data_IF_657341176322
#
_entry.id   IF_657341176322
#
_cell.length_a   1.000
_cell.length_b   1.000
_cell.length_c   1.000
_cell.angle_alpha   90.00
_cell.angle_beta   90.00
_cell.angle_gamma   90.00
#
_symmetry.space_group_name_H-M   'P 1'
#
loop_
_entity.id
_entity.type
_entity.pdbx_description
1 polymer ?
#
# COMPACT_ATOMS: atom_id res chain seq x y z
N UNK A 1 -20.98 -15.13 -13.63
CA UNK A 1 -20.32 -15.53 -12.48
C UNK A 1 -21.32 -14.66 -11.83
N UNK A 2 -22.55 -14.60 -11.06
CA UNK A 2 -23.02 -13.67 -10.31
C UNK A 2 -23.07 -14.81 -8.59
N UNK A 3 -21.88 -13.85 -7.60
CA UNK A 3 -21.78 -14.34 -6.58
C UNK A 3 -23.20 -13.91 -5.63
N UNK A 4 -24.24 -15.05 -5.48
CA UNK A 4 -25.49 -14.83 -4.95
C UNK A 4 -25.46 -15.44 -3.52
N UNK A 5 -25.50 -14.27 -2.35
CA UNK A 5 -25.31 -13.92 -0.70
C UNK A 5 -24.78 -13.02 -0.62
N UNK A 6 -24.90 -12.61 0.50
CA UNK A 6 -24.18 -11.48 1.53
C UNK A 6 -22.26 -11.88 1.43
N UNK A 7 -21.85 -10.84 0.70
CA UNK A 7 -20.54 -10.55 0.49
C UNK A 7 -19.91 -9.79 2.11
N UNK A 8 -19.21 -10.37 2.43
CA UNK A 8 -18.51 -9.94 3.31
C UNK A 8 -16.77 -9.34 3.18
N UNK A 9 -16.55 -8.14 3.10
CA UNK A 9 -15.38 -8.01 2.73
C UNK A 9 -14.51 -8.24 3.92
N UNK A 10 -13.31 -9.08 4.14
CA UNK A 10 -12.60 -8.94 4.79
C UNK A 10 -10.69 -8.41 4.58
N UNK A 11 -9.97 -7.68 4.60
CA UNK A 11 -8.66 -7.67 4.17
C UNK A 11 -8.17 -7.47 5.04
N UNK A 12 -6.47 -8.23 4.47
CA UNK A 12 -5.62 -8.46 5.49
C UNK A 12 -4.31 -7.55 4.91
N UNK A 13 -4.15 -7.00 5.64
CA UNK A 13 -2.51 -5.95 5.78
C UNK A 13 -1.58 -6.77 6.31
N UNK A 14 -0.71 -7.62 5.21
CA UNK A 14 0.79 -7.86 5.02
C UNK A 14 1.72 -7.62 4.72
N UNK A 15 2.92 -7.97 5.28
CA UNK A 15 4.41 -7.32 4.87
C UNK A 15 5.56 -8.42 5.05
N UNK A 16 6.02 -8.26 3.70
CA UNK A 16 7.29 -9.60 3.31
C UNK A 16 8.78 -8.80 3.43
N UNK A 17 9.56 -9.86 4.03
CA UNK A 17 10.91 -8.95 3.46
C UNK A 17 11.20 -9.07 2.42
N UNK A 18 11.89 -8.24 1.81
CA UNK A 18 12.59 -8.60 0.59
C UNK A 18 13.67 -9.13 0.05
N UNK A 19 14.26 -9.01 1.56
CA UNK A 19 15.96 -9.48 0.98
C UNK A 19 15.87 -10.90 1.86
N UNK A 20 15.13 -11.57 1.73
CA UNK A 20 14.54 -13.08 1.64
C UNK A 20 14.56 -13.86 0.30
N UNK A 21 14.73 -14.62 0.07
CA UNK A 21 15.15 -15.11 -1.70
C UNK A 21 13.54 -15.64 -1.93
N UNK A 22 13.66 -15.29 -2.95
CA UNK A 22 12.21 -15.32 -4.04
C UNK A 22 11.43 -16.84 -3.47
N UNK A 23 12.25 -17.65 -3.51
CA UNK A 23 11.16 -18.89 -2.88
C UNK A 23 10.83 -19.31 -1.71
N UNK A 24 11.43 -18.47 -1.05
CA UNK A 24 10.67 -18.32 0.48
C UNK A 24 10.08 -17.09 1.03
N UNK A 25 10.43 -16.23 0.58
CA UNK A 25 9.64 -14.83 0.84
C UNK A 25 8.32 -15.09 1.10
N UNK A 26 7.36 -15.70 0.48
CA UNK A 26 5.93 -15.18 0.50
C UNK A 26 4.93 -16.50 1.10
N UNK A 27 6.19 -17.32 1.64
CA UNK A 27 5.72 -18.46 2.45
C UNK A 27 5.06 -17.80 3.97
N UNK A 28 3.98 -18.21 4.29
CA UNK A 28 3.05 -17.66 5.59
C UNK A 28 4.51 -17.65 6.87
N UNK A 29 5.25 -18.58 6.92
CA UNK A 29 6.15 -18.85 7.80
C UNK A 29 7.43 -17.35 8.23
N UNK A 30 7.30 -16.48 6.96
CA UNK A 30 7.96 -15.55 6.55
C UNK A 30 7.43 -13.56 6.00
N UNK A 31 5.99 -14.07 6.13
CA UNK A 31 4.84 -13.16 6.27
C UNK A 31 4.58 -12.66 7.51
N UNK A 32 4.66 -11.41 7.59
CA UNK A 32 3.94 -10.66 8.49
C UNK A 32 2.95 -9.97 8.61
N UNK A 33 1.93 -10.55 9.33
CA UNK A 33 0.60 -9.99 9.81
C UNK A 33 0.50 -8.62 10.52
N UNK A 34 0.69 -7.46 9.77
CA UNK A 34 0.72 -6.16 10.15
C UNK A 34 -0.81 -5.69 10.64
N UNK A 35 -1.96 -6.35 10.19
CA UNK A 35 -3.50 -5.77 10.72
C UNK A 35 -4.27 -6.39 9.70
N UNK A 36 -5.77 -6.37 10.24
CA UNK A 36 -6.68 -6.84 9.76
C UNK A 36 -7.87 -5.68 9.53
N UNK A 37 -8.51 -5.25 8.26
CA UNK A 37 -9.25 -4.41 7.97
C UNK A 37 -10.86 -5.04 8.30
N UNK A 38 -11.69 -4.51 9.19
CA UNK A 38 -12.64 -4.47 9.83
C UNK A 38 -13.89 -5.12 8.51
N UNK A 39 -14.67 -5.75 8.86
CA UNK A 39 -15.55 -6.44 7.93
C UNK A 39 -16.92 -5.68 8.27
N UNK A 40 -17.85 -5.54 7.43
CA UNK A 40 -18.23 -5.49 6.88
C UNK A 40 -17.81 -5.47 5.21
N UNK A 41 -17.63 -4.04 5.01
CA UNK A 41 -17.83 -3.22 3.68
C UNK A 41 -15.89 -2.80 3.91
N UNK A 42 -15.64 -2.42 2.56
CA UNK A 42 -14.42 -2.37 2.04
C UNK A 42 -14.07 -1.04 2.71
N UNK A 43 -13.21 -0.42 3.07
CA UNK A 43 -12.97 1.21 3.28
C UNK A 43 -12.49 2.16 2.77
N UNK A 44 -13.65 2.77 2.75
CA UNK A 44 -13.29 4.25 2.06
C UNK A 44 -11.46 4.81 2.21
N UNK A 45 -11.43 5.77 1.39
CA UNK A 45 -10.13 6.27 1.06
C UNK A 45 -9.69 7.35 2.80
N UNK A 46 -10.57 7.90 3.48
CA UNK A 46 -10.41 8.04 4.73
C UNK A 46 -10.12 7.18 5.83
N UNK A 47 -10.87 5.94 5.74
CA UNK A 47 -11.10 5.04 6.95
C UNK A 47 -9.89 3.72 6.49
N UNK A 48 -9.65 3.70 5.73
CA UNK A 48 -8.04 2.63 4.88
C UNK A 48 -6.83 3.99 5.54
N UNK A 49 -7.12 5.09 5.03
CA UNK A 49 -6.18 5.95 5.78
C UNK A 49 -5.37 6.27 7.12
N UNK A 50 -6.87 6.18 8.01
CA UNK A 50 -6.94 5.98 9.28
C UNK A 50 -6.42 4.53 9.95
N UNK A 51 -6.50 3.40 9.17
CA UNK A 51 -6.04 2.13 9.83
C UNK A 51 -5.04 1.67 8.99
N UNK A 52 -4.57 2.45 7.84
CA UNK A 52 -2.82 1.87 7.76
C UNK A 52 -1.98 3.22 8.58
N UNK A 53 -2.18 3.93 9.69
CA UNK A 53 -1.49 4.74 9.91
C UNK A 53 -0.11 4.35 10.83
N UNK A 54 -0.68 3.47 11.85
CA UNK A 54 0.46 3.00 12.68
C UNK A 54 1.36 2.22 11.74
N UNK A 55 0.74 1.23 11.18
CA UNK A 55 2.14 0.73 10.21
C UNK A 55 2.49 1.71 9.69
N UNK A 56 2.25 3.29 9.20
CA UNK A 56 2.85 3.82 8.09
C UNK A 56 4.27 4.66 8.96
N UNK A 57 3.65 5.50 10.13
CA UNK A 57 4.19 5.44 11.53
C UNK A 57 5.63 4.62 11.69
N UNK A 58 5.20 3.24 11.70
CA UNK A 58 6.50 2.76 11.81
C UNK A 58 7.00 2.45 10.61
N UNK A 59 6.67 2.49 9.58
CA UNK A 59 7.64 2.14 9.07
C UNK A 59 8.57 3.61 8.33
N UNK A 60 7.99 5.26 8.52
CA UNK A 60 8.97 6.24 8.85
C UNK A 60 10.06 6.07 10.15
N UNK A 61 9.52 5.80 10.83
CA UNK A 61 10.52 5.48 12.13
C UNK A 61 11.93 4.29 11.59
N UNK A 62 11.43 2.99 10.34
CA UNK A 62 12.35 2.18 10.32
C UNK A 62 13.44 2.97 9.38
N UNK A 63 12.33 3.60 7.99
CA UNK A 63 13.18 4.23 7.59
C UNK A 63 14.70 5.15 8.19
N UNK A 64 14.29 5.76 9.07
CA UNK A 64 15.43 6.90 10.39
C UNK A 64 16.26 5.59 10.71
N UNK A 65 15.82 4.74 10.49
CA UNK A 65 17.26 3.37 11.39
C UNK A 65 16.69 3.46 12.67
N UNK A 66 16.68 2.34 13.51
CA UNK A 66 16.62 1.61 14.82
C UNK A 66 17.15 1.03 15.29
N UNK A 67 17.76 1.24 16.55
CA UNK A 67 18.93 0.22 16.91
C UNK A 67 18.47 -0.51 17.98
N UNK A 68 18.44 -2.15 17.01
CA UNK A 68 17.75 -3.63 18.08
C UNK A 68 18.98 -3.81 18.17
N UNK A 69 18.44 -4.14 19.63
CA UNK A 69 19.79 -5.38 20.59
C UNK A 69 19.46 -6.97 20.25
N UNK A 70 20.13 -7.39 19.98
CA UNK A 70 20.02 -9.48 19.56
C UNK A 70 21.37 -9.70 20.63
N UNK A 71 21.46 -10.93 20.86
CA UNK A 71 22.36 -11.63 21.63
C UNK A 71 23.56 -11.64 20.95
N UNK A 72 23.73 -11.55 19.67
CA UNK A 72 24.96 -11.60 19.10
C UNK A 72 25.43 -10.25 19.03
N UNK A 73 24.98 -9.11 19.43
CA UNK A 73 24.91 -7.80 19.09
C UNK A 73 23.96 -7.15 20.66
N UNK A 74 25.04 -7.25 21.94
CA UNK A 74 24.61 -6.35 22.87
C UNK A 74 24.08 -5.13 23.32
N UNK A 75 25.78 -4.57 22.42
CA UNK A 75 25.61 -2.86 22.60
C UNK A 75 24.32 -2.52 20.99
N UNK A 76 23.72 -3.17 20.54
CA UNK A 76 22.64 -3.28 19.47
C UNK A 76 23.09 -2.85 17.98
N UNK A 77 22.21 -3.34 16.62
CA UNK A 77 22.85 -3.52 15.87
C UNK A 77 21.75 -2.23 15.35
N UNK A 78 21.93 -1.19 14.02
CA UNK A 78 21.43 -0.47 13.27
C UNK A 78 20.69 -1.32 12.12
N UNK A 79 19.85 -0.90 12.65
CA UNK A 79 18.43 -1.85 11.69
C UNK A 79 17.54 -0.60 10.83
N UNK A 80 17.88 -0.71 8.99
CA UNK A 80 16.47 0.29 8.68
C UNK A 80 15.84 -0.56 7.85
N UNK A 81 14.59 -0.13 7.48
CA UNK A 81 14.01 -1.12 6.68
C UNK A 81 13.14 -0.06 5.03
N UNK A 82 12.37 -0.29 4.63
CA UNK A 82 12.03 0.55 3.65
C UNK A 82 10.53 -0.35 2.89
N UNK A 83 10.10 0.46 2.84
CA UNK A 83 8.47 0.19 1.69
C UNK A 83 9.12 0.36 0.23
N UNK A 84 9.18 -1.28 -0.08
CA UNK A 84 9.69 -1.64 -1.79
C UNK A 84 8.89 -1.31 -2.42
N UNK A 85 7.65 -1.96 -2.23
CA UNK A 85 6.62 -2.42 -3.25
C UNK A 85 5.23 -2.65 -2.22
N UNK A 86 3.70 -2.11 -2.97
CA UNK A 86 2.69 -2.59 -2.55
C UNK A 86 1.88 -3.52 -3.80
N UNK A 87 1.33 -4.27 -3.19
CA UNK A 87 1.06 -5.88 -3.53
C UNK A 87 -0.73 -5.80 -3.27
N UNK A 88 -1.38 -6.16 -4.29
CA UNK A 88 -2.80 -6.06 -4.26
C UNK A 88 -3.72 -5.82 -5.55
N UNK A 89 -5.05 -6.19 -5.24
CA UNK A 89 -5.84 -5.70 -6.35
C UNK A 89 -5.73 -4.77 -6.62
N UNK A 90 -6.28 -3.70 -7.90
CA UNK A 90 -6.19 -2.55 -8.39
C UNK A 90 -6.96 -1.34 -7.57
N UNK A 91 -8.20 -2.33 -6.72
CA UNK A 91 -8.69 -1.46 -5.95
C UNK A 91 -8.05 -1.20 -4.59
N UNK A 92 -7.79 -2.02 -3.68
CA UNK A 92 -6.58 -1.80 -2.79
C UNK A 92 -5.50 -1.17 -3.02
N UNK A 93 -4.96 -1.03 -3.91
CA UNK A 93 -3.69 -0.70 -4.38
C UNK A 93 -4.07 0.83 -4.67
N UNK A 94 -4.88 1.00 -5.49
CA UNK A 94 -5.45 2.41 -5.12
C UNK A 94 -5.95 3.39 -3.95
N UNK A 95 -6.41 2.56 -3.45
CA UNK A 95 -7.01 3.39 -2.04
C UNK A 95 -5.69 3.44 -1.06
N UNK A 96 -4.80 2.78 -0.67
CA UNK A 96 -3.88 2.79 -0.21
C UNK A 96 -2.23 3.79 -0.41
N UNK A 97 -2.93 3.66 -2.32
CA UNK A 97 -1.43 4.76 -2.61
C UNK A 97 -2.16 6.05 -3.03
N UNK A 98 -3.26 6.24 -2.91
CA UNK A 98 -4.19 7.43 -3.36
C UNK A 98 -4.27 7.21 -4.44
N UNK A 99 -4.65 6.66 -5.10
CA UNK A 99 -4.73 6.58 -6.85
C UNK A 99 -6.22 7.06 -6.39
N UNK A 100 -6.79 7.50 -7.93
CA UNK A 100 -8.53 7.24 -8.38
C UNK A 100 -9.04 6.45 -8.02
N UNK A 101 -10.18 5.96 -8.17
CA UNK A 101 -10.77 4.54 -8.32
C UNK A 101 -10.71 4.07 -9.73
N UNK A 102 -10.43 2.65 -9.91
CA UNK A 102 -10.45 2.38 -11.38
C UNK A 102 -11.83 2.62 -12.50
N UNK A 103 -12.76 3.35 -11.18
CA UNK A 103 -14.02 3.54 -11.99
C UNK A 103 -13.93 5.41 -12.47
N UNK A 104 -12.86 5.74 -11.85
CA UNK A 104 -12.71 7.63 -11.91
C UNK A 104 -12.56 7.71 -13.81
N UNK A 105 -12.67 9.46 -13.86
CA UNK A 105 -12.26 9.64 -15.35
C UNK A 105 -11.14 9.60 -15.38
N UNK A 106 -9.95 9.71 -14.37
CA UNK A 106 -8.63 9.07 -14.95
C UNK A 106 -8.07 7.99 -13.76
N UNK A 107 -8.03 6.70 -14.31
CA UNK A 107 -7.99 5.60 -13.13
C UNK A 107 -6.69 4.88 -13.56
N UNK A 108 -6.29 5.53 -14.65
CA UNK A 108 -4.49 4.98 -14.70
C UNK A 108 -3.48 5.32 -13.26
N UNK A 109 -2.78 4.33 -13.02
CA UNK A 109 -1.79 4.47 -11.92
C UNK A 109 -0.86 5.11 -12.76
N UNK A 110 -0.57 5.17 -13.75
CA UNK A 110 1.16 5.29 -14.21
C UNK A 110 0.45 6.43 -15.92
N UNK A 111 -0.80 6.47 -16.24
CA UNK A 111 -0.90 7.45 -17.13
C UNK A 111 -1.98 8.18 -16.84
N UNK A 112 -2.13 9.81 -17.48
CA UNK A 112 -3.53 10.59 -17.53
C UNK A 112 -4.16 10.23 -18.36
N UNK A 113 -4.42 9.34 -18.41
CA UNK A 113 -5.47 8.74 -19.78
C UNK A 113 -7.31 8.95 -19.36
N UNK A 114 -7.97 9.10 -20.31
CA UNK A 114 -9.33 9.22 -19.44
C UNK A 114 -10.24 7.54 -19.80
N UNK A 115 -10.99 7.15 -19.35
CA UNK A 115 -11.89 6.77 -18.88
C UNK A 115 -12.82 6.23 -19.95
N UNK A 116 -12.85 6.95 -21.09
CA UNK A 116 -13.05 7.44 -22.66
C UNK A 116 -12.22 6.89 -23.36
N UNK A 117 -10.96 6.69 -23.50
CA UNK A 117 -9.97 6.72 -24.16
C UNK A 117 -9.34 5.41 -23.69
N UNK A 118 -9.43 4.26 -23.31
CA UNK A 118 -8.63 3.42 -22.65
C UNK A 118 -7.60 2.78 -23.60
N UNK A 119 -7.88 2.98 -24.95
CA UNK A 119 -7.07 2.03 -25.79
C UNK A 119 -5.62 2.83 -25.92
N UNK A 120 -5.81 4.05 -25.45
CA UNK A 120 -4.86 5.20 -25.73
C UNK A 120 -3.21 5.20 -24.42
N UNK A 121 -3.95 4.22 -23.39
CA UNK A 121 -3.35 3.66 -21.92
C UNK A 121 -1.78 3.43 -22.52
N UNK A 122 -0.51 4.27 -22.19
CA UNK A 122 0.54 3.69 -21.97
C UNK A 122 1.22 4.11 -20.39
N UNK A 123 2.55 3.57 -20.33
CA UNK A 123 3.81 3.57 -19.31
C UNK A 123 3.93 4.67 -18.88
N UNK A 124 3.40 5.46 -18.54
CA UNK A 124 4.08 6.99 -18.55
C UNK A 124 5.34 7.58 -17.31
N UNK A 125 5.54 8.25 -17.39
CA UNK A 125 6.54 8.77 -16.79
C UNK A 125 5.96 7.81 -15.25
N UNK A 126 6.80 7.85 -14.06
CA UNK A 126 6.48 7.60 -12.46
C UNK A 126 6.24 8.43 -11.83
N UNK A 127 5.39 8.22 -11.00
CA UNK A 127 5.24 9.65 -10.09
C UNK A 127 5.74 9.94 -8.95
N UNK A 128 6.19 11.33 -9.04
CA UNK A 128 7.12 11.63 -8.07
C UNK A 128 6.41 12.23 -7.01
N UNK A 129 6.79 11.69 -5.46
CA UNK A 129 6.57 12.17 -4.08
C UNK A 129 6.42 13.44 -4.39
N UNK A 130 6.42 14.33 -4.62
CA UNK A 130 6.75 15.80 -5.23
C UNK A 130 5.18 16.32 -5.80
N UNK A 131 4.90 15.40 -6.95
CA UNK A 131 3.64 15.56 -7.58
C UNK A 131 2.66 14.84 -7.25
N UNK A 132 2.48 14.21 -6.38
CA UNK A 132 1.60 13.15 -5.40
C UNK A 132 1.02 13.95 -4.19
N UNK A 133 1.97 14.59 -3.82
CA UNK A 133 1.64 15.74 -1.97
C UNK A 133 0.69 16.31 -2.59
N UNK A 134 0.97 17.19 -3.99
CA UNK A 134 0.76 18.37 -4.52
C UNK A 134 -0.54 18.35 -4.81
N UNK A 135 -1.04 17.40 -5.27
CA UNK A 135 -2.84 16.61 -5.82
C UNK A 135 -2.89 16.69 -4.40
N UNK A 136 -2.81 15.52 -3.60
CA UNK A 136 -3.57 15.40 -2.41
C UNK A 136 -3.50 16.75 -1.46
N UNK A 137 -3.13 17.83 -1.73
CA UNK A 137 -3.04 18.97 -1.00
C UNK A 137 -4.29 19.82 -1.71
N UNK A 138 -4.64 19.62 -2.88
CA UNK A 138 -5.06 20.62 -3.77
C UNK A 138 -6.66 19.43 -3.62
N UNK A 139 -6.54 18.14 -3.04
CA UNK A 139 -7.97 17.75 -2.78
C UNK A 139 -8.39 18.01 -1.47
N UNK A 140 -7.61 18.29 -0.72
CA UNK A 140 -7.82 18.66 0.75
C UNK A 140 -8.45 20.07 1.04
N UNK A 141 -7.75 21.02 0.19
CA UNK A 141 -8.66 22.35 -0.17
C UNK A 141 -10.10 22.48 -0.44
N UNK A 142 -10.28 21.01 -1.43
CA UNK A 142 -11.49 21.46 -2.15
C UNK A 142 -12.58 20.83 -1.76
#
# INVERSE_FOLDING_TARGET
NKLAGKQVSLGVMALTCLNLHPSIRYKPQYTFLAGIIPAPNQPDMVTISNVLRPIVDELLNLEKSIKVKTFCFPEGCSVSAKLGALIGDVVATHKVAGFSSHSASRFCSWCDVLNTNIGQMQMGRARTRATTLAAARRWGDA
#
